data_IF_727968512695
#
_entry.id   IF_727968512695
#
_cell.length_a   1.000
_cell.length_b   1.000
_cell.length_c   1.000
_cell.angle_alpha   90.00
_cell.angle_beta   90.00
_cell.angle_gamma   90.00
#
_symmetry.space_group_name_H-M   'P 1'
#
loop_
_entity.id
_entity.type
_entity.pdbx_description
1 polymer ?
#
# COMPACT_ATOMS: atom_id res chain seq x y z
N UNK A 1 -4.27 15.57 1.89
CA UNK A 1 -6.32 14.70 1.52
C UNK A 1 -5.80 13.24 1.10
N UNK A 2 -5.20 13.15 0.11
CA UNK A 2 -5.32 11.42 0.16
C UNK A 2 -4.42 11.09 1.25
N UNK A 3 -2.91 11.15 1.27
CA UNK A 3 -2.13 10.59 2.62
C UNK A 3 -2.91 10.43 4.04
N UNK A 4 -3.72 11.37 3.80
CA UNK A 4 -4.70 11.17 5.25
C UNK A 4 -5.54 10.02 5.51
N UNK A 5 -6.27 10.09 4.21
CA UNK A 5 -6.49 8.62 4.20
C UNK A 5 -6.42 7.38 4.70
N UNK A 6 -5.08 6.95 3.63
CA UNK A 6 -4.44 6.33 4.17
C UNK A 6 -3.80 5.70 5.55
N UNK A 7 -3.77 7.15 6.23
CA UNK A 7 -3.43 7.48 7.47
C UNK A 7 -4.42 6.73 8.46
N UNK A 8 -5.75 7.10 8.24
CA UNK A 8 -7.00 7.14 8.90
C UNK A 8 -7.66 5.47 9.03
N UNK A 9 -7.43 4.71 7.16
CA UNK A 9 -7.48 3.37 6.95
C UNK A 9 -6.45 2.45 7.62
N UNK A 10 -5.11 2.80 7.82
CA UNK A 10 -3.84 2.08 8.48
C UNK A 10 -4.65 1.83 10.23
N UNK A 11 -4.87 3.69 10.79
CA UNK A 11 -5.09 3.45 12.12
C UNK A 11 -6.70 2.17 12.84
N UNK A 12 -7.96 2.91 11.57
CA UNK A 12 -8.94 1.99 11.92
C UNK A 12 -8.80 0.37 12.06
N UNK A 13 -7.45 -0.37 10.73
CA UNK A 13 -6.91 -1.36 10.88
C UNK A 13 -5.96 -1.95 12.06
N UNK A 14 -5.53 -1.19 12.87
CA UNK A 14 -4.38 -1.13 13.79
C UNK A 14 -2.87 -1.75 13.05
N UNK A 15 -2.81 -0.71 11.94
CA UNK A 15 -1.89 -0.85 11.90
C UNK A 15 -0.70 0.38 11.60
N UNK A 16 0.29 0.76 11.77
CA UNK A 16 1.33 1.69 12.60
C UNK A 16 1.74 2.14 10.73
N UNK A 17 1.42 3.88 10.23
CA UNK A 17 1.47 4.79 9.23
C UNK A 17 3.06 5.00 9.35
N UNK A 18 3.68 4.40 8.76
CA UNK A 18 5.61 4.70 8.34
C UNK A 18 5.89 4.47 6.57
N UNK A 19 5.51 5.27 5.64
CA UNK A 19 5.94 5.20 4.54
C UNK A 19 7.29 5.25 4.35
N UNK A 20 8.14 4.61 3.23
CA UNK A 20 9.58 4.30 3.20
C UNK A 20 9.79 4.34 1.77
N UNK A 21 10.85 4.71 1.10
CA UNK A 21 11.28 4.47 0.11
C UNK A 21 11.04 3.19 -0.53
N UNK A 22 10.28 3.10 -1.75
CA UNK A 22 10.32 1.52 -2.40
C UNK A 22 11.38 1.57 -3.41
N UNK A 23 12.50 0.42 -2.67
CA UNK A 23 13.50 0.02 -3.62
C UNK A 23 13.73 -1.12 -4.66
N UNK A 24 12.60 -0.95 -5.33
CA UNK A 24 12.62 -2.02 -6.36
C UNK A 24 12.02 -1.31 -7.52
N UNK A 25 11.95 -1.65 -8.87
CA UNK A 25 11.94 -1.27 -9.94
C UNK A 25 10.19 -1.81 -10.34
N UNK A 26 8.96 -0.81 -10.47
CA UNK A 26 7.82 -1.17 -10.80
C UNK A 26 7.18 -0.04 -11.74
N UNK A 27 5.93 -0.37 -12.17
CA UNK A 27 5.38 0.66 -13.18
C UNK A 27 5.16 2.46 -12.47
N UNK A 28 5.52 2.47 -10.82
CA UNK A 28 5.80 3.34 -10.24
C UNK A 28 6.73 4.19 -10.80
N UNK A 29 8.31 3.31 -10.96
CA UNK A 29 8.78 4.82 -11.57
C UNK A 29 8.71 5.36 -13.05
N UNK A 30 7.47 4.60 -13.76
CA UNK A 30 7.12 5.46 -14.62
C UNK A 30 6.30 6.46 -14.38
N UNK A 31 5.48 6.19 -13.49
CA UNK A 31 4.38 7.17 -13.04
C UNK A 31 5.16 8.24 -12.22
N UNK A 32 5.94 8.11 -11.65
CA UNK A 32 7.06 9.15 -10.92
C UNK A 32 7.60 9.82 -12.01
N UNK A 33 8.18 9.28 -13.19
CA UNK A 33 8.83 9.97 -13.92
C UNK A 33 7.98 10.87 -14.53
N UNK A 34 6.41 10.31 -14.94
CA UNK A 34 5.62 11.52 -15.57
C UNK A 34 4.58 12.53 -14.73
N UNK A 35 5.46 12.62 -13.17
CA UNK A 35 4.74 13.79 -12.03
C UNK A 35 4.35 12.93 -11.57
N UNK A 36 3.59 11.93 -11.46
CA UNK A 36 2.35 11.49 -10.33
C UNK A 36 3.56 11.15 -9.27
N UNK A 37 2.58 10.73 -7.95
CA UNK A 37 3.28 11.27 -6.90
C UNK A 37 3.13 9.47 -5.85
N UNK A 38 3.10 7.86 -6.48
CA UNK A 38 2.54 6.74 -6.20
C UNK A 38 2.77 6.63 -5.12
N UNK A 39 2.11 5.75 -4.39
CA UNK A 39 1.99 4.90 -3.14
C UNK A 39 2.16 3.05 -3.37
N UNK A 40 2.86 2.72 -3.20
CA UNK A 40 3.14 1.10 -3.01
C UNK A 40 2.65 0.55 -1.66
N UNK A 41 1.83 -0.20 -1.72
CA UNK A 41 1.21 -0.69 -0.63
C UNK A 41 0.71 -2.57 -0.83
N UNK A 42 0.90 -3.21 -0.13
CA UNK A 42 0.65 -4.74 -0.34
C UNK A 42 2.00 -5.28 1.01
N UNK A 43 1.38 -6.62 1.41
CA UNK A 43 1.65 -7.58 2.23
C UNK A 43 2.92 -8.44 1.53
N UNK A 44 3.91 -8.63 2.74
CA UNK A 44 5.41 -9.82 2.02
C UNK A 44 6.05 -8.95 2.34
N UNK A 45 7.29 -9.37 1.91
CA UNK A 45 8.46 -8.75 1.68
C UNK A 45 9.37 -8.54 0.49
N UNK A 46 9.89 -7.49 0.41
CA UNK A 46 10.15 -6.88 -1.12
C UNK A 46 11.29 -7.87 -1.08
N UNK A 47 12.68 -8.02 0.15
CA UNK A 47 13.72 -8.44 -0.21
C UNK A 47 13.63 -10.08 -0.64
N UNK A 48 12.54 -10.45 -0.62
CA UNK A 48 11.90 -11.94 -0.77
C UNK A 48 11.47 -11.57 -2.10
N UNK A 49 11.26 -11.20 -2.75
CA UNK A 49 10.54 -10.88 -4.47
C UNK A 49 11.83 -11.46 -5.22
N UNK A 50 10.72 -12.18 -6.21
CA UNK A 50 11.60 -12.87 -7.11
C UNK A 50 12.84 -13.81 -6.65
N UNK A 51 12.15 -14.16 -5.54
CA UNK A 51 13.58 -15.41 -4.55
C UNK A 51 12.54 -17.04 -4.96
N UNK A 52 13.19 -18.02 -4.41
CA UNK A 52 12.11 -19.25 -4.57
C UNK A 52 11.79 -19.48 -3.03
N UNK A 53 12.24 -18.68 -2.35
CA UNK A 53 11.58 -18.53 -0.53
C UNK A 53 10.40 -17.19 -0.91
N UNK A 54 9.94 -16.67 -2.07
CA UNK A 54 8.82 -15.94 -1.98
C UNK A 54 7.65 -16.76 -1.14
N UNK A 55 7.29 -15.58 -0.62
CA UNK A 55 6.17 -16.08 0.41
C UNK A 55 5.49 -14.90 1.27
N UNK A 56 3.87 -14.81 1.24
CA UNK A 56 3.46 -14.24 2.41
C UNK A 56 2.32 -15.36 3.17
N UNK A 57 2.31 -14.65 4.43
CA UNK A 57 1.66 -15.72 5.52
C UNK A 57 -0.05 -15.09 4.90
N UNK A 58 -0.81 -16.04 5.25
CA UNK A 58 -2.42 -16.34 5.26
C UNK A 58 -3.17 -14.47 5.68
N UNK A 59 -2.55 -14.64 7.08
CA UNK A 59 -2.92 -13.74 7.86
C UNK A 59 -2.65 -12.24 7.62
N UNK A 60 -1.44 -12.47 6.63
CA UNK A 60 -0.94 -10.41 5.96
C UNK A 60 -1.88 -10.37 4.83
N UNK A 61 -1.98 -11.48 4.26
CA UNK A 61 -2.81 -11.69 2.90
C UNK A 61 -4.46 -11.17 3.58
N UNK A 62 -5.16 -12.12 4.03
CA UNK A 62 -6.19 -11.13 4.80
C UNK A 62 -6.39 -9.60 5.63
N UNK A 63 -5.58 -9.34 5.94
CA UNK A 63 -5.16 -7.66 7.19
C UNK A 63 -4.71 -6.82 5.26
N UNK A 64 -4.01 -7.25 4.31
CA UNK A 64 -4.50 -6.20 3.52
C UNK A 64 -5.20 -5.84 2.60
N UNK A 65 -6.28 -7.06 2.36
CA UNK A 65 -7.60 -6.98 1.74
C UNK A 65 -8.20 -6.49 2.56
N UNK A 66 -8.48 -6.95 3.88
CA UNK A 66 -9.03 -5.93 4.82
C UNK A 66 -9.29 -4.01 4.57
N UNK A 67 -7.36 -3.88 4.83
CA UNK A 67 -7.33 -2.59 4.45
C UNK A 67 -7.59 -1.86 3.29
N UNK A 68 -7.56 -3.13 2.15
CA UNK A 68 -7.72 -2.17 0.80
C UNK A 68 -9.72 -2.49 0.61
N UNK A 69 -10.35 -2.82 1.27
CA UNK A 69 -11.92 -2.64 1.63
C UNK A 69 -12.07 -1.54 2.17
N UNK A 70 -11.90 -1.19 3.00
CA UNK A 70 -11.69 -0.13 4.31
C UNK A 70 -11.53 0.93 3.85
N UNK A 71 -10.01 1.82 2.61
CA UNK A 71 -9.81 2.55 2.02
C UNK A 71 -11.12 2.70 0.81
N UNK A 72 -11.38 1.10 -0.19
CA UNK A 72 -12.51 1.29 -0.87
C UNK A 72 -13.83 1.93 -0.62
N UNK A 73 -14.17 1.45 0.86
CA UNK A 73 -15.10 1.87 1.46
C UNK A 73 -15.46 3.12 1.93
N UNK A 74 -14.59 3.35 2.54
CA UNK A 74 -14.11 5.11 2.75
C UNK A 74 -13.97 5.99 1.95
N UNK A 75 -13.81 5.67 0.64
CA UNK A 75 -13.22 6.59 -0.35
C UNK A 75 -14.25 7.48 -0.57
N UNK A 76 -14.29 8.60 0.13
CA UNK A 76 -14.93 10.01 -0.46
C UNK A 76 -13.90 10.98 -1.25
N UNK A 77 -14.48 11.23 -2.76
CA UNK A 77 -14.07 11.99 -3.21
C UNK A 77 -14.30 13.26 -3.51
N UNK A 78 -13.51 13.83 -1.88
CA UNK A 78 -14.16 15.59 -1.35
C UNK A 78 -13.48 16.29 -2.53
N UNK A 79 -13.40 16.12 -3.43
CA UNK A 79 -12.87 17.77 -4.43
C UNK A 79 -13.62 17.55 -5.70
N UNK A 80 -14.80 16.78 -5.93
CA UNK A 80 -15.80 16.97 -7.02
C UNK A 80 -16.99 18.19 -6.28
#
# INVERSE_FOLDING_TARGET
PILDRFREAFARNGLVWVPTPFQSHSDANQLWSAGIKPLLLGPGRLEKAHSADESVSFAQLCQAARLYLDLLLHWEDRER
#
